data_IF_241422580686
#
_entry.id   IF_241422580686
#
_cell.length_a   1.000
_cell.length_b   1.000
_cell.length_c   1.000
_cell.angle_alpha   90.00
_cell.angle_beta   90.00
_cell.angle_gamma   90.00
#
_symmetry.space_group_name_H-M   'P 1'
#
loop_
_entity.id
_entity.type
_entity.pdbx_description
1 polymer ?
#
# COMPACT_ATOMS: atom_id res chain seq x y z
N UNK A 1 -5.24 -2.33 16.22
CA UNK A 1 -3.83 -1.93 17.78
C UNK A 1 -4.98 -0.89 18.35
N UNK A 2 -4.99 -1.50 19.65
CA UNK A 2 -6.38 -0.66 20.76
C UNK A 2 -5.14 0.98 20.54
N UNK A 3 -6.07 1.77 21.00
CA UNK A 3 -6.10 3.37 21.50
C UNK A 3 -4.77 3.26 22.54
N UNK A 4 -5.01 2.33 23.72
CA UNK A 4 -4.09 2.39 24.65
C UNK A 4 -2.33 1.78 24.02
N UNK A 5 -2.56 1.32 23.11
CA UNK A 5 -0.99 0.85 22.72
C UNK A 5 -0.27 1.64 21.39
N UNK A 6 -1.18 2.58 21.11
CA UNK A 6 -0.79 3.96 20.46
C UNK A 6 -0.18 5.09 21.63
N UNK A 7 -0.72 5.28 22.43
CA UNK A 7 0.11 6.15 24.12
C UNK A 7 0.89 5.19 24.29
N UNK A 8 1.56 4.23 24.41
CA UNK A 8 2.49 3.72 24.57
C UNK A 8 4.16 3.78 23.51
N UNK A 9 3.84 4.43 22.54
CA UNK A 9 4.85 4.22 21.50
C UNK A 9 5.64 5.72 22.30
N UNK A 10 6.76 5.51 22.00
CA UNK A 10 7.78 6.94 22.15
C UNK A 10 7.74 8.09 21.62
N UNK A 11 7.40 8.92 22.03
CA UNK A 11 6.95 10.43 21.30
C UNK A 11 7.35 10.62 19.80
N UNK A 12 8.61 10.49 19.86
CA UNK A 12 9.54 10.26 18.60
C UNK A 12 9.24 9.53 17.51
N UNK A 13 8.58 8.47 18.06
CA UNK A 13 7.77 7.34 16.43
C UNK A 13 6.41 8.19 16.44
N UNK A 14 6.58 8.41 15.00
CA UNK A 14 5.75 8.66 14.21
C UNK A 14 4.35 7.43 13.69
N UNK A 15 3.41 7.86 13.71
CA UNK A 15 1.88 6.70 13.16
C UNK A 15 1.74 7.40 12.89
N UNK A 16 1.63 6.74 11.32
CA UNK A 16 0.74 7.05 9.74
C UNK A 16 -0.06 5.86 9.87
N UNK A 17 -1.21 6.42 9.36
CA UNK A 17 -2.34 5.40 9.26
C UNK A 17 -3.00 5.63 7.85
N UNK A 18 -3.30 4.86 7.10
CA UNK A 18 -3.97 5.45 5.68
C UNK A 18 -5.24 3.70 5.62
N UNK A 19 -6.45 3.96 5.09
CA UNK A 19 -7.34 3.88 5.61
C UNK A 19 -7.38 2.68 3.99
N UNK A 20 -7.90 1.38 4.07
CA UNK A 20 -7.72 0.61 2.56
C UNK A 20 -9.17 0.63 2.33
N UNK A 21 -9.34 -0.20 0.93
CA UNK A 21 -10.01 -0.40 0.47
C UNK A 21 -11.84 -0.31 0.91
N UNK A 22 -11.40 -1.17 1.96
CA UNK A 22 -12.70 -1.80 3.11
C UNK A 22 -13.02 -0.65 4.19
N UNK A 23 -12.38 0.11 4.27
CA UNK A 23 -12.55 1.03 5.45
C UNK A 23 -13.28 1.95 4.83
N UNK A 24 -14.53 2.31 5.87
CA UNK A 24 -15.57 2.95 5.27
C UNK A 24 -15.34 4.60 5.78
N UNK A 25 -15.66 5.55 4.75
CA UNK A 25 -15.10 6.91 4.54
C UNK A 25 -15.16 8.02 5.99
N UNK A 26 -15.97 7.68 6.70
CA UNK A 26 -16.00 7.93 8.00
C UNK A 26 -14.70 7.29 9.05
N UNK A 27 -14.48 6.38 8.65
CA UNK A 27 -12.52 6.08 9.22
C UNK A 27 -11.51 7.45 9.30
N UNK A 28 -11.54 8.09 7.91
CA UNK A 28 -10.73 9.51 8.39
C UNK A 28 -10.70 10.18 9.47
N UNK A 29 -11.96 10.80 9.44
CA UNK A 29 -12.31 11.42 11.11
C UNK A 29 -11.63 10.79 12.14
N UNK A 30 -12.23 9.67 12.42
CA UNK A 30 -11.57 8.90 13.49
C UNK A 30 -10.29 9.12 13.42
N UNK A 31 -9.44 8.81 12.20
CA UNK A 31 -8.02 8.74 12.17
C UNK A 31 -7.66 10.14 12.74
N UNK A 32 -8.00 11.48 12.26
CA UNK A 32 -7.42 12.00 11.98
C UNK A 32 -8.00 13.02 13.76
N UNK A 33 -8.69 12.50 14.09
CA UNK A 33 -9.02 13.09 15.61
C UNK A 33 -8.31 12.57 16.85
N UNK A 34 -7.20 11.18 16.02
CA UNK A 34 -6.66 11.05 17.35
C UNK A 34 -5.10 11.54 17.30
N UNK A 35 -4.84 11.82 18.88
CA UNK A 35 -3.72 12.82 18.92
C UNK A 35 -2.24 12.16 18.45
N UNK A 36 -1.99 11.08 18.29
CA UNK A 36 -0.77 9.85 17.94
C UNK A 36 -1.27 9.28 16.15
N UNK A 37 -2.15 10.16 15.78
CA UNK A 37 -1.92 9.16 14.24
C UNK A 37 -2.22 10.41 13.30
N UNK A 38 -1.39 10.05 12.12
CA UNK A 38 -1.22 10.91 11.23
C UNK A 38 -2.19 10.13 10.18
N UNK A 39 -3.49 11.19 9.32
CA UNK A 39 -4.14 10.37 8.07
C UNK A 39 -3.34 11.00 6.76
N UNK A 40 -2.61 11.33 6.24
CA UNK A 40 -2.47 11.70 4.97
C UNK A 40 -2.84 10.93 3.96
N UNK A 41 -4.34 10.89 4.25
CA UNK A 41 -4.86 10.11 3.07
C UNK A 41 -5.14 11.44 1.34
N UNK A 42 -4.54 10.95 0.68
CA UNK A 42 -4.25 11.85 -0.60
C UNK A 42 -3.49 12.57 -0.64
N UNK A 43 -2.56 12.61 0.29
CA UNK A 43 -1.82 13.74 0.49
C UNK A 43 -0.09 13.66 0.34
N UNK A 44 0.75 14.69 0.20
CA UNK A 44 2.08 13.86 0.70
C UNK A 44 2.59 14.02 1.93
N UNK A 45 3.34 13.17 2.31
CA UNK A 45 3.97 13.20 4.15
C UNK A 45 5.29 13.75 4.19
N UNK A 46 5.64 14.83 4.90
CA UNK A 46 7.44 14.64 5.02
C UNK A 46 8.11 13.92 6.33
N UNK A 47 8.68 13.02 5.69
CA UNK A 47 9.58 12.06 6.51
C UNK A 47 10.78 12.32 6.79
N UNK A 48 11.12 13.39 6.14
CA UNK A 48 12.76 14.11 6.71
C UNK A 48 13.70 13.89 5.23
N UNK A 49 14.11 12.35 4.89
CA UNK A 49 15.01 12.21 3.99
C UNK A 49 14.33 11.86 2.54
N UNK A 50 12.75 11.18 2.98
CA UNK A 50 11.82 10.98 1.80
C UNK A 50 10.92 11.94 2.04
N UNK A 51 9.66 12.18 0.96
CA UNK A 51 8.35 12.72 0.81
C UNK A 51 7.68 11.32 0.93
N UNK A 52 6.45 10.65 1.53
CA UNK A 52 5.24 9.86 0.71
C UNK A 52 4.44 10.32 0.79
N UNK A 53 3.61 9.78 -0.31
CA UNK A 53 2.70 9.71 -1.20
C UNK A 53 1.64 8.64 -0.90
N UNK A 54 0.47 9.15 -0.18
CA UNK A 54 -0.19 8.04 0.47
C UNK A 54 -1.71 8.00 -0.38
N UNK A 55 -2.32 6.87 -0.64
CA UNK A 55 -3.60 6.90 -0.98
C UNK A 55 -4.14 5.60 -1.38
N UNK A 56 -5.49 4.94 -0.67
CA UNK A 56 -6.25 4.04 -0.11
C UNK A 56 -7.06 3.41 -1.09
N UNK A 57 -7.29 4.18 -2.22
CA UNK A 57 -8.74 3.93 -3.18
C UNK A 57 -7.82 3.21 -4.21
N UNK A 58 -8.74 2.07 -4.16
CA UNK A 58 -8.01 0.72 -5.10
C UNK A 58 -8.87 0.97 -6.67
N UNK A 59 -8.36 -0.05 -7.83
CA UNK A 59 -9.49 -0.03 -8.93
C UNK A 59 -10.66 -0.80 -8.36
N UNK A 60 -11.39 -0.54 -9.54
CA UNK A 60 -13.30 -1.10 -9.05
C UNK A 60 -12.58 -2.74 -9.20
N UNK A 61 -12.95 -3.18 -8.15
CA UNK A 61 -13.71 -5.03 -7.89
C UNK A 61 -14.30 -5.40 -7.53
N UNK A 62 -14.56 -6.57 -8.17
CA UNK A 62 -16.10 -7.10 -7.86
C UNK A 62 -16.77 -7.30 -6.48
N UNK A 63 -16.42 -6.70 -5.15
CA UNK A 63 -17.08 -6.44 -4.00
C UNK A 63 -17.77 -4.44 -3.76
N UNK A 64 -17.20 -3.79 -4.87
CA UNK A 64 -17.66 -2.41 -4.88
C UNK A 64 -17.91 -1.78 -3.72
N UNK A 65 -16.63 -1.91 -3.02
CA UNK A 65 -16.21 -1.25 -1.76
C UNK A 65 -16.00 0.43 -1.68
N UNK A 66 -16.43 0.92 -0.54
CA UNK A 66 -16.18 2.54 -0.70
C UNK A 66 -15.56 3.32 -1.53
N UNK A 67 -13.81 2.67 -1.33
CA UNK A 67 -12.57 3.40 -1.73
C UNK A 67 -12.26 3.22 -3.30
N UNK A 68 -13.46 3.04 -4.04
CA UNK A 68 -12.76 2.62 -5.64
C UNK A 68 -12.61 3.61 -6.46
N UNK A 69 -11.82 3.22 -8.13
CA UNK A 69 -12.31 4.84 -8.76
C UNK A 69 -11.65 3.69 -9.76
N UNK A 70 -11.37 4.52 -11.44
CA UNK A 70 -10.86 3.70 -12.24
C UNK A 70 -9.47 3.99 -12.30
N UNK A 71 -9.04 2.69 -13.33
CA UNK A 71 -7.11 2.64 -13.50
C UNK A 71 -7.03 4.34 -13.67
N UNK A 72 -7.48 5.03 -14.64
CA UNK A 72 -6.93 6.29 -15.32
C UNK A 72 -7.02 7.38 -14.54
N UNK A 73 -8.55 7.21 -13.00
CA UNK A 73 -8.24 8.60 -12.49
C UNK A 73 -7.57 7.79 -10.95
N UNK A 74 -6.87 7.01 -10.57
CA UNK A 74 -6.34 6.33 -10.04
C UNK A 74 -4.87 6.68 -10.25
N UNK A 75 -4.56 6.71 -11.77
CA UNK A 75 -3.45 7.25 -12.10
C UNK A 75 -2.79 8.74 -11.89
N UNK A 76 -3.69 9.14 -12.21
CA UNK A 76 -3.81 10.32 -12.26
C UNK A 76 -3.62 11.48 -10.99
N UNK A 77 -4.63 10.49 -9.85
CA UNK A 77 -4.24 11.12 -8.92
C UNK A 77 -2.65 10.82 -7.92
N UNK A 78 -2.39 9.47 -8.53
CA UNK A 78 -0.77 9.20 -8.00
C UNK A 78 -0.04 10.30 -8.76
N UNK A 79 -0.04 10.53 -10.07
CA UNK A 79 1.11 11.40 -10.46
C UNK A 79 0.70 12.54 -10.09
N UNK A 80 -0.54 13.30 -9.80
CA UNK A 80 -0.65 14.78 -9.27
C UNK A 80 0.11 15.10 -8.44
N UNK A 81 0.03 13.71 -7.34
CA UNK A 81 0.85 13.97 -5.93
C UNK A 81 2.24 13.29 -5.92
N UNK A 82 2.69 13.35 -6.94
CA UNK A 82 4.44 12.95 -7.17
C UNK A 82 4.58 14.30 -7.73
N UNK A 83 4.09 14.69 -8.67
CA UNK A 83 4.73 15.33 -9.82
C UNK A 83 4.75 17.19 -8.32
N UNK A 84 4.07 16.90 -7.57
CA UNK A 84 4.43 18.17 -6.21
C UNK A 84 5.73 18.02 -5.44
N UNK A 85 5.91 16.49 -5.52
CA UNK A 85 7.73 16.02 -4.42
C UNK A 85 8.57 17.11 -5.02
N UNK A 86 9.48 17.43 -4.06
CA UNK A 86 10.01 18.28 -4.62
C UNK A 86 11.74 18.02 -5.44
N UNK A 87 11.68 19.19 -5.92
CA UNK A 87 12.94 18.10 -6.83
C UNK A 87 14.39 17.74 -6.42
N UNK A 88 14.42 16.92 -6.46
CA UNK A 88 16.06 15.72 -6.05
C UNK A 88 15.49 15.28 -4.76
N UNK A 89 14.20 15.07 -4.13
CA UNK A 89 13.85 14.53 -3.12
C UNK A 89 13.29 13.06 -3.57
N UNK A 90 13.94 12.01 -2.76
CA UNK A 90 13.19 10.95 -2.98
C UNK A 90 11.90 10.55 -2.71
N UNK A 91 11.27 9.85 -3.35
CA UNK A 91 9.53 9.50 -2.83
C UNK A 91 9.78 8.07 -2.54
N UNK A 92 8.27 7.91 -1.47
CA UNK A 92 7.67 6.32 -0.98
C UNK A 92 6.11 6.42 -1.40
N UNK A 93 6.00 5.49 -1.83
CA UNK A 93 4.60 5.32 -2.60
C UNK A 93 4.03 4.07 -1.35
N UNK A 94 2.64 5.48 -0.67
CA UNK A 94 2.28 4.46 0.29
C UNK A 94 0.70 4.16 -0.09
N UNK A 95 0.58 3.42 -1.29
CA UNK A 95 -0.62 3.16 -2.01
C UNK A 95 -1.32 1.89 -1.98
N UNK A 96 -2.53 1.16 -1.83
CA UNK A 96 -2.91 0.15 -1.32
C UNK A 96 -2.75 -0.75 -1.81
N UNK A 97 -3.58 -0.23 -3.31
CA UNK A 97 -3.01 -1.39 -4.27
C UNK A 97 -1.86 -1.71 -4.81
N UNK A 98 -1.80 -3.12 -5.11
CA UNK A 98 -0.33 -3.74 -5.52
C UNK A 98 -0.11 -3.33 -6.84
N UNK A 99 1.12 -3.21 -7.50
CA UNK A 99 1.20 -2.72 -8.92
C UNK A 99 1.13 -4.31 -9.86
N UNK A 100 0.13 -4.39 -11.05
CA UNK A 100 -0.33 -5.19 -11.43
C UNK A 100 1.32 -6.43 -12.22
N UNK A 101 0.76 -7.50 -12.14
CA UNK A 101 1.63 -8.45 -12.45
C UNK A 101 3.31 -8.60 -11.90
N UNK A 102 2.94 -8.04 -10.46
CA UNK A 102 4.39 -7.84 -9.69
C UNK A 102 4.98 -9.17 -9.05
N UNK A 103 4.43 -10.00 -8.92
CA UNK A 103 3.85 -11.02 -7.53
C UNK A 103 3.36 -10.99 -6.13
N UNK A 104 3.25 -9.23 -6.16
CA UNK A 104 2.60 -8.73 -4.90
C UNK A 104 0.81 -8.57 -4.34
N UNK A 105 0.56 -8.88 -6.34
CA UNK A 105 -0.79 -9.04 -6.34
C UNK A 105 -1.36 -10.37 -6.90
N UNK A 106 -1.07 -11.65 -6.63
CA UNK A 106 -1.50 -13.07 -7.09
C UNK A 106 -2.25 -13.38 -5.92
N UNK A 107 -3.94 -13.55 -6.87
CA UNK A 107 -4.95 -14.01 -5.79
C UNK A 107 -5.87 -15.04 -6.69
N UNK A 108 -6.67 -15.84 -6.09
CA UNK A 108 -7.60 -16.44 -6.86
C UNK A 108 -8.23 -16.26 -7.76
N UNK A 109 -7.93 -16.75 -8.86
CA UNK A 109 -8.90 -16.73 -10.22
C UNK A 109 -10.60 -16.78 -9.88
N UNK A 110 -11.37 -15.75 -9.79
CA UNK A 110 -12.82 -15.74 -9.23
C UNK A 110 -13.70 -15.80 -9.96
N UNK A 111 -14.78 -16.53 -10.05
CA UNK A 111 -15.80 -16.72 -11.53
C UNK A 111 -16.66 -15.96 -11.15
N UNK A 112 -18.06 -15.62 -11.75
CA UNK A 112 -18.98 -14.84 -11.72
C UNK A 112 -19.81 -14.87 -10.36
N UNK A 113 -19.52 -16.03 -9.71
CA UNK A 113 -20.55 -15.99 -8.42
C UNK A 113 -19.63 -15.87 -7.59
N UNK A 114 -18.52 -15.05 -7.57
CA UNK A 114 -16.94 -14.83 -7.04
C UNK A 114 -16.71 -16.62 -5.95
N UNK A 115 -16.62 -17.35 -6.55
CA UNK A 115 -15.52 -18.67 -6.03
C UNK A 115 -14.63 -18.48 -6.79
N UNK A 116 -13.48 -19.31 -6.43
CA UNK A 116 -12.34 -19.66 -7.23
C UNK A 116 -12.34 -21.07 -8.03
N UNK A 117 -11.72 -20.23 -9.16
CA UNK A 117 -11.84 -21.15 -10.08
C UNK A 117 -10.61 -22.22 -9.92
N UNK A 118 -11.05 -23.40 -10.17
CA UNK A 118 -10.07 -24.92 -9.82
C UNK A 118 -9.60 -25.19 -11.12
N UNK A 119 -8.57 -25.22 -11.25
CA UNK A 119 -7.92 -25.80 -12.92
C UNK A 119 -6.43 -27.09 -12.21
N UNK A 120 -6.92 -28.46 -12.62
CA UNK A 120 -6.07 -29.61 -12.26
C UNK A 120 -6.28 -29.59 -10.87
N UNK A 121 -7.56 -29.73 -9.90
CA UNK A 121 -7.35 -29.63 -8.70
C UNK A 121 -6.67 -28.92 -7.80
N UNK A 122 -6.40 -27.02 -8.14
CA UNK A 122 -5.95 -26.06 -7.29
C UNK A 122 -6.46 -25.09 -7.91
N UNK A 123 -6.74 -24.32 -6.41
CA UNK A 123 -7.22 -22.30 -7.36
C UNK A 123 -6.28 -22.11 -8.22
N UNK A 124 -6.98 -21.32 -9.03
CA UNK A 124 -5.87 -20.75 -10.86
C UNK A 124 -5.67 -19.18 -9.80
N UNK A 125 -4.49 -19.16 -9.82
CA UNK A 125 -3.56 -18.05 -9.21
C UNK A 125 -3.46 -17.18 -10.29
N UNK A 126 -4.08 -15.51 -10.68
CA UNK A 126 -4.13 -14.44 -11.38
C UNK A 126 -3.47 -12.74 -10.78
N UNK A 127 -2.72 -12.00 -11.06
CA UNK A 127 -2.16 -11.21 -11.19
C UNK A 127 -3.60 -9.92 -10.83
N UNK A 128 -3.87 -9.38 -9.87
CA UNK A 128 -5.29 -8.28 -10.05
C UNK A 128 -4.55 -7.44 -9.14
N UNK A 129 -3.44 -7.25 -9.28
CA UNK A 129 -2.80 -5.29 -9.36
C UNK A 129 -3.19 -4.30 -10.01
N UNK A 130 -2.82 -2.89 -9.83
CA UNK A 130 -2.98 -1.47 -10.84
C UNK A 130 -1.86 -1.63 -11.66
N UNK A 131 -2.60 -1.75 -13.27
CA UNK A 131 -2.06 -1.23 -14.33
C UNK A 131 -1.16 0.04 -14.09
N UNK A 132 -2.26 1.13 -13.77
CA UNK A 132 -2.01 2.70 -13.51
C UNK A 132 -0.54 2.63 -12.11
N UNK A 133 -1.10 1.87 -11.46
CA UNK A 133 0.39 1.84 -10.24
C UNK A 133 1.34 1.40 -10.51
N UNK A 134 1.21 0.57 -11.35
CA UNK A 134 2.65 -0.47 -11.93
C UNK A 134 3.02 0.95 -12.98
N UNK A 135 2.55 0.98 -13.72
CA UNK A 135 2.89 2.94 -14.66
C UNK A 135 3.80 3.77 -13.68
N UNK A 136 3.18 4.43 -13.53
CA UNK A 136 3.01 5.08 -12.35
C UNK A 136 4.92 4.77 -11.61
N UNK A 137 4.67 3.98 -10.66
CA UNK A 137 5.97 3.11 -10.55
C UNK A 137 7.18 2.80 -11.65
N UNK A 138 6.54 2.76 -12.86
CA UNK A 138 7.78 2.40 -13.67
C UNK A 138 8.45 4.01 -14.90
N UNK A 139 7.44 5.05 -14.41
CA UNK A 139 7.53 6.75 -14.94
C UNK A 139 8.79 7.24 -13.78
N UNK A 140 8.27 7.23 -12.47
CA UNK A 140 8.77 7.86 -11.76
C UNK A 140 9.66 7.61 -10.53
N UNK A 141 9.98 6.21 -10.76
CA UNK A 141 10.60 5.08 -9.97
C UNK A 141 11.29 5.98 -8.61
N UNK A 142 9.88 5.85 -7.80
CA UNK A 142 10.07 6.15 -5.86
C UNK A 142 11.06 5.19 -5.51
N UNK A 143 11.40 5.59 -4.40
CA UNK A 143 12.49 4.91 -3.79
C UNK A 143 12.05 3.23 -3.25
N UNK A 144 11.00 3.45 -2.61
CA UNK A 144 9.64 2.25 -1.88
C UNK A 144 8.32 2.55 -2.63
N UNK A 145 7.65 1.64 -3.19
CA UNK A 145 6.57 1.47 -3.03
C UNK A 145 5.79 0.34 -1.54
N UNK A 146 4.78 0.89 -1.23
CA UNK A 146 4.21 0.03 -0.09
C UNK A 146 2.99 -0.45 -0.45
N UNK A 147 2.36 -1.73 0.16
CA UNK A 147 1.39 -1.65 -0.97
C UNK A 147 0.84 -3.03 0.29
N UNK A 148 -0.65 -3.12 0.31
CA UNK A 148 -1.41 -3.78 1.15
C UNK A 148 -2.46 -4.94 0.06
N UNK A 149 -3.88 -4.56 0.35
CA UNK A 149 -4.84 -5.03 -0.74
C UNK A 149 -4.65 -6.51 -0.88
N UNK A 150 -4.09 -7.25 -1.73
CA UNK A 150 -4.25 -8.23 -1.72
C UNK A 150 -2.82 -9.58 -0.88
N UNK A 151 -3.82 -9.99 0.41
CA UNK A 151 -3.58 -10.58 1.47
C UNK A 151 -2.68 -11.59 1.43
N UNK A 152 -2.79 -12.66 0.34
CA UNK A 152 -2.30 -13.55 0.48
C UNK A 152 -0.92 -13.78 -0.22
N UNK A 153 -0.51 -12.69 -1.14
CA UNK A 153 0.92 -12.13 -1.80
C UNK A 153 1.51 -11.43 -1.04
N UNK A 154 2.44 -12.20 -0.10
CA UNK A 154 3.52 -11.53 1.14
C UNK A 154 4.56 -11.54 0.03
N UNK A 155 5.11 -10.47 -0.57
CA UNK A 155 6.29 -10.63 -1.27
C UNK A 155 7.29 -9.45 -1.42
N UNK A 156 7.97 -9.14 -1.75
CA UNK A 156 8.96 -7.68 -2.14
C UNK A 156 9.70 -8.14 -3.34
N UNK A 157 9.38 -7.03 -4.73
CA UNK A 157 9.83 -7.74 -5.80
C UNK A 157 10.55 -5.85 -6.44
N UNK A 158 11.54 -6.10 -7.16
CA UNK A 158 12.14 -4.74 -7.86
C UNK A 158 10.82 -4.26 -9.17
N UNK A 159 10.60 -3.05 -9.26
CA UNK A 159 10.00 -2.26 -10.60
C UNK A 159 11.21 -1.70 -10.90
N UNK A 160 11.95 -1.76 -12.09
CA UNK A 160 13.06 -0.54 -12.04
C UNK A 160 13.93 -0.61 -11.03
N UNK A 161 14.54 0.68 -10.26
CA UNK A 161 14.97 1.02 -8.75
C UNK A 161 14.00 0.63 -7.78
N UNK A 162 12.46 0.74 -7.86
CA UNK A 162 11.89 1.33 -6.74
C UNK A 162 11.68 -0.61 -6.36
N UNK A 163 12.10 -0.45 -4.41
CA UNK A 163 11.68 -1.65 -4.52
C UNK A 163 10.27 -1.58 -3.81
N UNK A 164 9.29 -2.31 -4.17
CA UNK A 164 7.90 -2.84 -4.13
C UNK A 164 7.87 -3.93 -2.22
N UNK A 165 7.10 -3.60 -1.72
CA UNK A 165 6.47 -4.36 -0.41
C UNK A 165 4.81 -4.42 -0.64
N UNK A 166 4.55 -6.04 -0.38
CA UNK A 166 2.98 -6.11 0.34
C UNK A 166 3.64 -7.19 1.09
N UNK A 167 3.25 -6.73 2.60
CA UNK A 167 3.96 -7.78 4.12
C UNK A 167 2.61 -8.77 3.73
N UNK A 168 1.23 -8.95 3.30
CA UNK A 168 0.42 -9.26 3.01
C UNK A 168 -0.71 -9.44 4.29
N UNK A 169 -1.15 -10.01 4.72
CA UNK A 169 -2.04 -10.05 5.67
C UNK A 169 -3.07 -11.53 6.32
N UNK A 170 -2.58 -11.53 7.59
CA UNK A 170 -3.48 -12.93 8.48
C UNK A 170 -3.95 -12.98 9.28
N UNK A 171 -4.80 -11.39 9.66
CA UNK A 171 -5.14 -11.02 10.70
C UNK A 171 -6.30 -11.97 11.07
N UNK A 172 -6.70 -12.88 10.43
CA UNK A 172 -8.04 -13.79 10.78
C UNK A 172 -7.57 -14.72 11.40
N UNK A 173 -6.11 -15.61 11.47
CA UNK A 173 -5.50 -16.22 12.24
C UNK A 173 -4.73 -15.90 13.37
N UNK A 174 -4.70 -14.06 13.23
CA UNK A 174 -3.68 -13.50 14.45
C UNK A 174 -2.79 -13.16 14.39
N UNK A 175 -2.20 -13.11 13.00
CA UNK A 175 -0.88 -12.80 12.91
C UNK A 175 -0.51 -11.56 12.32
N UNK A 176 0.24 -10.90 13.21
CA UNK A 176 0.10 -9.55 12.66
C UNK A 176 1.50 -9.73 11.37
N UNK A 177 1.35 -9.35 9.81
CA UNK A 177 2.39 -9.15 9.33
C UNK A 177 2.50 -7.87 8.95
N UNK A 178 3.74 -7.86 8.72
CA UNK A 178 4.49 -6.14 8.57
C UNK A 178 5.70 -6.50 7.56
N UNK A 179 6.66 -5.15 7.28
CA UNK A 179 7.59 -5.08 6.60
C UNK A 179 8.48 -3.71 7.56
N UNK A 180 9.74 -4.22 7.58
CA UNK A 180 11.12 -2.65 7.69
C UNK A 180 11.40 -2.93 6.58
N UNK A 181 11.80 -1.39 6.54
CA UNK A 181 12.11 -0.74 5.38
C UNK A 181 13.13 0.41 5.96
N UNK A 182 14.71 0.18 5.42
CA UNK A 182 15.72 1.05 6.45
C UNK A 182 15.79 2.41 4.76
N UNK A 183 16.03 3.84 5.02
CA UNK A 183 16.21 4.61 4.40
C UNK A 183 17.08 5.24 4.80
N UNK A 184 17.85 5.92 4.04
CA UNK A 184 19.55 6.26 4.37
C UNK A 184 18.82 7.90 4.56
N UNK A 185 19.73 8.90 5.16
CA UNK A 185 19.41 9.88 5.19
C UNK A 185 19.76 11.05 3.17
N UNK A 186 19.92 10.01 2.34
CA UNK A 186 20.16 10.24 1.29
C UNK A 186 18.46 10.35 0.25
N UNK A 187 17.81 9.30 1.18
CA UNK A 187 16.36 8.87 1.01
C UNK A 187 16.32 7.85 0.00
N UNK A 188 17.93 6.94 0.10
CA UNK A 188 18.12 5.50 -0.53
C UNK A 188 17.60 4.38 0.40
N UNK A 189 16.89 3.43 -0.45
CA UNK A 189 16.66 2.22 0.79
C UNK A 189 17.82 1.27 0.98
N UNK A 190 18.24 0.77 1.92
CA UNK A 190 19.59 0.42 2.10
C UNK A 190 18.86 -1.28 2.17
N UNK A 191 17.84 -1.70 2.91
CA UNK A 191 18.02 -3.11 3.35
C UNK A 191 16.15 -2.84 3.63
N UNK A 192 15.42 -4.06 3.71
CA UNK A 192 14.43 -4.83 4.05
C UNK A 192 14.15 -5.77 4.94
N UNK A 193 12.93 -6.07 5.82
CA UNK A 193 12.65 -7.43 6.31
C UNK A 193 11.31 -7.74 6.19
N UNK A 194 10.55 -8.46 5.56
CA UNK A 194 9.42 -8.95 5.92
C UNK A 194 9.38 -9.86 7.50
N UNK A 195 8.37 -9.45 8.40
CA UNK A 195 7.99 -9.62 9.70
C UNK A 195 6.94 -10.60 9.83
N UNK A 196 6.80 -10.95 10.63
CA UNK A 196 5.54 -11.60 11.31
C UNK A 196 5.47 -11.89 12.48
N UNK A 197 4.62 -11.85 13.73
CA UNK A 197 4.46 -11.76 14.76
C UNK A 197 3.22 -12.07 15.56
#
# INVERSE_FOLDING_TARGET
MCSSDLERLDPGVRCIITPGNDDPVEADAVLAAHPRVECPEAELCDLGPVTMASLGVVPYTPWNTERETSEEDLGKQISQMLDQVPEGRNAILNIHCPPYASGLDDAPELDDTLKPVIRGGRPSIIPVGSHAVREVIQRYQPTVGLHGHIHESRAAQKIGRTLCVNPGSDYGSGVLRGAVVEIAEDGTCLDFLLTTG
#
